data_IF_890870407380
#
_entry.id   IF_890870407380
#
_cell.length_a   1.000
_cell.length_b   1.000
_cell.length_c   1.000
_cell.angle_alpha   90.00
_cell.angle_beta   90.00
_cell.angle_gamma   90.00
#
_symmetry.space_group_name_H-M   'P 1'
#
loop_
_entity.id
_entity.type
_entity.pdbx_description
1 polymer ?
#
# COMPACT_ATOMS: atom_id res chain seq x y z
N UNK A 1 -22.07 2.42 -27.96
CA UNK A 1 -20.46 1.76 -28.89
C UNK A 1 -19.72 1.57 -28.05
N UNK A 2 -18.76 0.72 -28.08
CA UNK A 2 -17.38 0.57 -26.81
C UNK A 2 -16.33 1.63 -27.05
N UNK A 3 -15.78 1.67 -25.87
CA UNK A 3 -14.58 1.77 -25.03
C UNK A 3 -14.38 1.52 -23.80
N UNK A 4 -14.13 0.43 -23.40
CA UNK A 4 -13.50 0.15 -22.02
C UNK A 4 -11.69 0.26 -22.44
N UNK A 5 -11.14 0.95 -21.39
CA UNK A 5 -9.83 0.72 -21.46
C UNK A 5 -8.81 0.32 -19.89
N UNK A 6 -8.91 -0.69 -19.69
CA UNK A 6 -8.01 -0.81 -18.87
C UNK A 6 -6.35 -0.21 -18.95
N UNK A 7 -5.37 0.33 -18.18
CA UNK A 7 -4.04 -0.28 -17.95
C UNK A 7 -3.05 0.30 -16.63
N UNK A 8 -2.98 -1.01 -16.06
CA UNK A 8 -2.81 -1.03 -14.67
C UNK A 8 -0.74 -1.50 -14.99
N UNK A 9 0.04 -0.95 -14.96
CA UNK A 9 1.45 -1.23 -14.14
C UNK A 9 2.66 -0.26 -14.39
N UNK A 10 3.29 -0.77 -13.44
CA UNK A 10 5.01 -0.35 -13.17
C UNK A 10 5.08 0.85 -12.12
N UNK A 11 5.34 0.45 -10.88
CA UNK A 11 6.00 1.36 -9.67
C UNK A 11 6.90 0.17 -9.19
N UNK A 12 7.65 -0.47 -9.44
CA UNK A 12 9.05 -0.81 -9.06
C UNK A 12 10.30 -0.25 -9.53
N UNK A 13 10.66 0.49 -8.71
CA UNK A 13 12.14 0.91 -9.02
C UNK A 13 12.56 1.48 -7.62
N UNK A 14 13.70 0.32 -6.93
CA UNK A 14 14.87 1.15 -5.98
C UNK A 14 15.80 1.18 -7.12
N UNK A 15 16.53 2.26 -6.95
CA UNK A 15 18.29 2.46 -7.42
C UNK A 15 19.33 1.15 -6.12
N UNK A 16 20.21 0.87 -6.54
CA UNK A 16 21.23 0.22 -5.91
C UNK A 16 22.31 1.22 -5.43
N UNK A 17 22.79 1.21 -4.48
CA UNK A 17 23.48 1.50 -4.12
C UNK A 17 24.69 0.46 -3.03
N UNK A 18 25.91 0.41 -4.30
CA UNK A 18 27.41 -0.46 -4.00
C UNK A 18 27.68 -0.98 -2.58
N UNK A 19 28.51 -2.06 -2.39
CA UNK A 19 29.42 -2.30 -1.40
C UNK A 19 30.82 -1.74 -1.66
N UNK A 20 31.62 -1.96 -0.64
CA UNK A 20 33.11 -2.20 -0.94
C UNK A 20 33.65 -3.01 0.31
N UNK A 21 34.47 -3.93 -0.13
CA UNK A 21 35.37 -5.03 1.46
C UNK A 21 36.42 -3.57 1.94
N UNK A 22 37.06 -4.55 2.86
CA UNK A 22 38.41 -4.24 3.46
C UNK A 22 38.93 -4.76 4.70
N UNK A 23 39.74 -5.44 4.50
CA UNK A 23 40.79 -5.78 5.79
C UNK A 23 40.23 -6.56 6.27
N UNK A 24 41.60 -8.40 6.51
CA UNK A 24 41.84 -8.40 7.70
C UNK A 24 43.36 -8.35 8.31
N UNK A 25 43.85 -8.07 9.07
CA UNK A 25 45.15 -8.96 9.54
C UNK A 25 45.32 -10.16 10.74
N UNK A 26 46.24 -10.78 10.86
CA UNK A 26 47.13 -11.83 11.60
C UNK A 26 48.12 -10.99 11.66
N UNK A 27 48.35 -10.85 13.41
CA UNK A 27 49.59 -11.69 13.73
C UNK A 27 49.65 -11.46 15.42
N UNK A 28 50.19 -12.82 15.91
CA UNK A 28 50.82 -12.78 17.46
C UNK A 28 52.20 -12.13 17.47
N UNK A 29 52.75 -12.22 18.16
CA UNK A 29 52.90 -12.48 19.97
C UNK A 29 53.73 -11.77 21.17
N UNK A 30 53.58 -12.36 22.35
CA UNK A 30 54.70 -12.03 23.35
C UNK A 30 54.17 -12.22 24.97
N UNK A 31 55.01 -13.41 25.69
CA UNK A 31 55.25 -13.50 26.74
C UNK A 31 56.40 -13.32 27.33
N UNK A 32 57.41 -13.21 28.59
CA UNK A 32 56.33 -13.65 29.78
C UNK A 32 56.96 -13.16 31.22
N UNK A 33 57.18 -14.02 31.98
CA UNK A 33 57.78 -13.96 33.79
C UNK A 33 56.86 -13.82 34.95
N UNK A 34 57.04 -14.30 35.76
CA UNK A 34 57.60 -15.17 36.73
C UNK A 34 57.41 -15.46 38.03
N UNK A 35 57.47 -16.27 39.48
CA UNK A 35 57.75 -17.95 39.46
C UNK A 35 57.64 -18.72 40.24
N UNK A 36 58.49 -19.45 40.68
CA UNK A 36 58.14 -20.10 41.82
C UNK A 36 58.69 -20.43 43.06
N UNK A 37 58.61 -20.80 44.48
CA UNK A 37 59.25 -22.10 44.66
C UNK A 37 59.00 -23.20 45.42
N UNK A 38 59.44 -24.86 44.73
CA UNK A 38 60.04 -25.81 44.95
C UNK A 38 59.53 -26.86 45.79
N UNK A 39 58.84 -28.68 45.60
CA UNK A 39 59.74 -29.71 45.35
C UNK A 39 60.38 -30.19 46.61
N UNK A 40 60.36 -31.34 47.06
CA UNK A 40 61.04 -32.30 46.28
C UNK A 40 60.31 -33.61 45.90
N UNK A 41 60.36 -34.33 44.75
CA UNK A 41 61.21 -34.66 44.14
C UNK A 41 61.83 -36.38 44.14
N UNK A 42 61.69 -37.12 43.38
CA UNK A 42 62.27 -38.42 43.03
C UNK A 42 62.09 -38.79 41.55
N UNK A 43 62.92 -39.85 40.65
CA UNK A 43 63.16 -40.12 39.43
C UNK A 43 63.77 -41.44 39.50
N UNK A 44 63.70 -42.03 38.06
CA UNK A 44 63.96 -41.20 36.48
C UNK A 44 63.29 -41.88 35.62
N UNK A 45 63.22 -41.43 34.52
CA UNK A 45 63.29 -41.94 32.72
C UNK A 45 62.53 -42.84 32.74
N UNK A 46 61.48 -43.15 31.19
CA UNK A 46 61.47 -43.35 29.73
C UNK A 46 60.44 -42.44 29.34
N UNK A 47 60.17 -41.67 28.53
CA UNK A 47 59.51 -41.48 27.58
C UNK A 47 58.83 -42.47 26.54
N UNK A 48 57.28 -42.38 26.79
CA UNK A 48 56.80 -43.71 25.85
C UNK A 48 55.96 -42.46 24.93
N UNK A 49 55.39 -43.06 24.19
CA UNK A 49 54.78 -42.35 22.65
C UNK A 49 53.23 -41.30 23.28
N UNK A 50 52.96 -40.82 21.84
CA UNK A 50 51.57 -40.43 21.71
C UNK A 50 50.86 -40.95 22.04
N UNK A 51 49.78 -40.93 22.84
CA UNK A 51 48.28 -41.21 23.34
C UNK A 51 47.89 -41.09 21.96
N UNK A 52 47.59 -42.70 21.21
CA UNK A 52 47.87 -42.75 19.63
C UNK A 52 45.61 -42.48 20.39
N UNK A 53 45.56 -42.12 18.79
CA UNK A 53 43.70 -42.19 18.59
C UNK A 53 43.35 -43.34 19.41
N UNK A 54 41.92 -42.96 20.39
CA UNK A 54 41.16 -44.22 20.57
C UNK A 54 41.38 -45.01 19.31
N UNK A 55 41.57 -46.46 19.23
CA UNK A 55 41.23 -47.30 18.13
C UNK A 55 39.57 -47.09 18.20
N UNK A 56 39.29 -47.05 16.41
CA UNK A 56 37.75 -47.06 15.93
C UNK A 56 37.13 -48.12 16.26
N UNK A 57 36.49 -48.66 18.00
CA UNK A 57 35.94 -49.45 18.49
C UNK A 57 35.22 -50.06 17.40
N UNK A 58 35.30 -51.72 17.17
CA UNK A 58 34.59 -51.97 16.39
C UNK A 58 32.95 -51.79 16.30
N UNK A 59 32.46 -51.98 17.30
CA UNK A 59 30.91 -51.51 17.24
C UNK A 59 30.37 -50.15 16.53
N UNK A 60 31.56 -49.13 16.33
CA UNK A 60 31.14 -48.01 15.21
C UNK A 60 31.07 -48.26 14.45
N UNK A 61 31.95 -48.98 13.74
CA UNK A 61 32.33 -49.78 11.92
C UNK A 61 31.19 -50.60 12.36
N UNK A 62 31.23 -51.32 12.85
CA UNK A 62 29.85 -52.60 13.00
C UNK A 62 28.48 -51.62 12.46
N UNK A 63 28.36 -50.77 13.13
CA UNK A 63 26.45 -49.96 12.83
C UNK A 63 26.75 -48.78 11.76
N UNK A 64 28.07 -48.33 11.13
CA UNK A 64 27.98 -47.73 10.01
C UNK A 64 28.39 -48.36 8.59
N UNK A 65 28.42 -49.54 9.08
CA UNK A 65 29.01 -50.75 7.71
C UNK A 65 30.06 -49.61 7.36
N UNK A 66 29.66 -49.38 5.59
CA UNK A 66 30.54 -48.91 4.39
C UNK A 66 30.14 -47.56 4.28
N UNK A 67 29.33 -46.89 5.45
CA UNK A 67 28.90 -45.62 5.59
C UNK A 67 29.68 -45.06 6.22
N UNK A 68 30.49 -43.81 5.35
CA UNK A 68 31.37 -42.78 6.25
C UNK A 68 30.96 -41.91 6.85
N UNK A 69 29.81 -41.30 6.82
CA UNK A 69 29.01 -40.24 7.48
C UNK A 69 28.47 -41.14 8.37
N UNK A 70 27.60 -41.93 8.40
CA UNK A 70 27.12 -42.46 10.00
C UNK A 70 28.76 -43.07 10.68
N UNK A 71 29.48 -43.30 10.29
CA UNK A 71 31.02 -43.88 10.91
C UNK A 71 31.11 -42.43 11.57
N UNK A 72 31.03 -41.20 10.83
CA UNK A 72 31.49 -39.81 11.35
C UNK A 72 30.22 -39.14 12.37
N UNK A 73 29.45 -40.06 12.69
CA UNK A 73 27.87 -39.35 13.39
C UNK A 73 28.31 -40.22 14.63
N UNK A 74 28.67 -41.41 14.43
CA UNK A 74 28.98 -42.37 15.88
C UNK A 74 30.69 -42.07 16.23
N UNK A 75 31.43 -41.71 15.81
CA UNK A 75 32.34 -41.24 16.47
C UNK A 75 32.13 -40.33 17.54
N UNK A 76 30.66 -39.59 17.68
CA UNK A 76 30.52 -38.27 18.71
C UNK A 76 30.41 -38.94 19.93
N UNK A 77 30.04 -40.57 19.94
CA UNK A 77 29.42 -41.60 20.94
C UNK A 77 31.04 -42.45 21.65
N UNK A 78 31.23 -41.95 23.35
CA UNK A 78 32.37 -42.31 23.81
C UNK A 78 32.27 -43.61 23.99
N UNK A 79 31.06 -44.19 24.23
CA UNK A 79 30.85 -45.33 24.10
C UNK A 79 28.99 -45.93 23.62
N UNK A 80 28.73 -47.20 23.54
CA UNK A 80 27.34 -47.97 23.53
C UNK A 80 26.52 -47.38 24.23
N UNK A 81 26.73 -46.84 25.45
CA UNK A 81 25.88 -46.16 26.77
C UNK A 81 25.35 -45.14 26.75
N UNK A 82 26.50 -44.09 25.83
CA UNK A 82 26.57 -43.04 25.53
C UNK A 82 25.31 -42.71 24.15
N UNK A 83 25.49 -43.49 23.20
CA UNK A 83 24.42 -43.55 21.81
C UNK A 83 23.37 -44.25 22.44
N UNK A 84 23.21 -45.50 23.71
CA UNK A 84 21.61 -45.57 23.92
C UNK A 84 21.05 -44.35 24.80
N UNK A 85 21.72 -43.59 25.54
CA UNK A 85 21.23 -42.61 26.42
C UNK A 85 21.04 -41.43 25.43
N UNK A 86 21.61 -41.43 24.29
CA UNK A 86 21.27 -39.77 23.39
C UNK A 86 19.79 -40.33 22.76
N UNK A 87 19.87 -41.94 22.29
CA UNK A 87 18.53 -42.27 21.49
C UNK A 87 17.33 -42.15 22.68
N UNK A 88 17.58 -42.49 23.54
CA UNK A 88 16.82 -42.46 24.91
C UNK A 88 16.21 -41.20 25.04
N UNK A 89 17.04 -40.13 25.46
CA UNK A 89 16.87 -38.91 24.90
C UNK A 89 15.80 -38.15 23.90
N UNK A 90 16.66 -38.70 22.80
CA UNK A 90 16.31 -38.36 21.07
C UNK A 90 14.54 -38.74 21.11
N UNK A 91 14.33 -40.02 21.83
CA UNK A 91 12.68 -40.87 22.15
C UNK A 91 12.04 -39.85 22.80
N UNK A 92 12.59 -39.24 23.96
CA UNK A 92 11.92 -38.62 25.06
C UNK A 92 11.43 -37.11 24.61
N UNK A 93 12.24 -36.30 23.80
CA UNK A 93 12.37 -35.47 22.65
C UNK A 93 11.40 -35.44 21.68
N UNK A 94 11.26 -36.29 21.03
CA UNK A 94 10.26 -36.88 19.86
C UNK A 94 8.86 -37.30 21.08
N UNK A 95 8.71 -37.77 21.89
CA UNK A 95 7.46 -38.09 22.38
C UNK A 95 7.18 -36.44 23.62
N UNK A 96 7.91 -35.79 23.72
CA UNK A 96 7.52 -34.50 24.65
C UNK A 96 7.10 -33.39 23.89
N UNK A 97 7.90 -33.50 23.16
CA UNK A 97 7.71 -32.29 21.85
C UNK A 97 6.81 -32.61 20.94
N UNK A 98 6.48 -34.03 20.60
CA UNK A 98 5.92 -34.22 19.37
C UNK A 98 6.35 -34.09 18.11
N UNK A 99 6.30 -35.46 17.14
CA UNK A 99 6.55 -34.75 15.58
C UNK A 99 5.19 -35.01 15.44
N UNK A 100 4.57 -33.87 15.76
CA UNK A 100 2.70 -33.88 15.85
C UNK A 100 2.56 -33.44 14.14
N UNK A 101 2.18 -34.87 13.11
CA UNK A 101 1.54 -34.57 12.24
C UNK A 101 0.76 -35.34 11.56
N UNK A 102 -0.61 -34.25 11.75
CA UNK A 102 -1.98 -34.71 11.58
C UNK A 102 -1.74 -35.54 9.97
N UNK A 103 -2.86 -37.09 10.34
CA UNK A 103 -2.87 -37.78 8.96
C UNK A 103 -3.99 -37.10 7.96
N UNK A 104 -3.66 -37.32 6.60
CA UNK A 104 -4.21 -36.89 5.81
C UNK A 104 -5.77 -36.83 5.65
N UNK A 105 -5.95 -37.79 6.12
CA UNK A 105 -7.09 -38.33 6.71
C UNK A 105 -8.01 -38.00 8.60
N UNK A 106 -7.65 -37.45 9.09
CA UNK A 106 -7.46 -37.53 10.47
C UNK A 106 -9.17 -37.32 10.63
N UNK A 107 -9.82 -37.88 11.54
CA UNK A 107 -11.15 -37.85 12.27
C UNK A 107 -11.10 -36.31 13.00
N UNK A 108 -12.30 -35.51 13.15
CA UNK A 108 -12.67 -34.34 14.17
C UNK A 108 -11.76 -34.41 15.57
N UNK A 109 -12.06 -35.82 16.01
CA UNK A 109 -10.98 -35.99 17.30
C UNK A 109 -9.56 -36.13 17.26
N UNK A 110 -9.09 -36.28 15.75
CA UNK A 110 -7.70 -36.19 16.05
C UNK A 110 -7.02 -34.61 15.90
N UNK A 111 -8.01 -34.30 14.98
CA UNK A 111 -7.73 -32.59 14.39
C UNK A 111 -8.06 -31.87 16.06
N UNK A 112 -9.24 -32.27 17.10
CA UNK A 112 -9.08 -31.04 17.91
C UNK A 112 -7.60 -31.52 19.00
N UNK A 113 -7.81 -32.82 19.37
CA UNK A 113 -6.25 -33.29 19.93
C UNK A 113 -4.81 -32.57 19.32
N UNK A 114 -4.57 -32.77 18.32
CA UNK A 114 -3.59 -32.01 17.71
C UNK A 114 -3.69 -30.36 17.27
N UNK A 115 -4.80 -30.42 17.36
CA UNK A 115 -4.78 -28.40 18.03
C UNK A 115 -4.37 -27.76 19.01
N UNK A 116 -5.21 -28.72 20.00
CA UNK A 116 -5.01 -28.64 21.41
C UNK A 116 -3.27 -28.75 22.08
N UNK A 117 -2.59 -30.18 21.05
CA UNK A 117 -1.31 -30.01 21.35
C UNK A 117 -0.46 -28.84 20.79
N UNK A 118 -1.17 -28.28 19.99
CA UNK A 118 -0.50 -26.62 20.02
C UNK A 118 -0.74 -25.68 20.46
N UNK A 119 -1.47 -25.85 21.26
CA UNK A 119 -2.31 -24.48 21.84
C UNK A 119 -2.91 -23.54 21.39
N UNK A 120 -3.43 -24.31 20.53
CA UNK A 120 -4.46 -23.23 19.70
C UNK A 120 -5.77 -23.50 21.03
N UNK A 121 -6.46 -22.26 21.61
CA UNK A 121 -7.56 -22.29 22.13
C UNK A 121 -8.76 -23.32 21.21
N UNK A 122 -9.60 -24.09 22.02
CA UNK A 122 -10.57 -24.91 21.62
C UNK A 122 -12.16 -23.85 21.21
N UNK A 123 -11.97 -22.52 21.12
CA UNK A 123 -13.09 -21.63 20.58
C UNK A 123 -12.48 -20.24 19.81
N UNK A 124 -13.06 -19.49 18.49
CA UNK A 124 -12.67 -19.18 18.36
C UNK A 124 -13.09 -17.76 19.10
N UNK A 125 -13.60 -17.05 20.29
CA UNK A 125 -13.71 -15.96 20.62
C UNK A 125 -12.53 -15.98 21.61
N UNK A 126 -11.93 -17.57 22.02
CA UNK A 126 -10.81 -17.67 23.13
C UNK A 126 -9.22 -17.46 22.43
N UNK A 127 -9.44 -17.77 21.11
CA UNK A 127 -8.13 -17.29 20.10
C UNK A 127 -8.18 -15.60 19.82
N UNK A 128 -9.76 -15.22 19.79
CA UNK A 128 -9.59 -13.87 20.06
C UNK A 128 -8.74 -13.14 21.07
N UNK A 129 -9.15 -13.66 21.96
CA UNK A 129 -8.83 -12.85 23.21
C UNK A 129 -7.16 -13.20 23.56
N UNK A 130 -7.18 -14.39 23.08
CA UNK A 130 -5.53 -14.93 23.51
C UNK A 130 -4.71 -14.20 22.47
N UNK A 131 -5.10 -13.72 21.13
CA UNK A 131 -3.91 -13.32 19.96
C UNK A 131 -4.53 -11.71 20.18
N UNK A 132 -5.64 -10.93 21.17
CA UNK A 132 -5.72 -9.13 21.02
C UNK A 132 -4.60 -8.72 21.20
N UNK A 133 -4.51 -7.39 20.11
CA UNK A 133 -3.83 -6.55 19.86
C UNK A 133 -4.13 -5.47 20.18
N UNK A 134 -3.49 -4.14 21.02
CA UNK A 134 -4.06 -3.07 21.54
C UNK A 134 -3.80 -1.99 20.34
N UNK A 135 -5.02 -1.39 20.02
CA UNK A 135 -5.25 -0.64 18.57
C UNK A 135 -3.50 0.47 18.84
N UNK A 136 -3.15 0.92 17.50
CA UNK A 136 -2.06 1.98 17.69
C UNK A 136 -2.55 3.18 18.74
N UNK A 137 -1.51 4.00 19.18
CA UNK A 137 -2.16 5.21 19.59
C UNK A 137 -3.15 6.37 19.48
N UNK A 138 -4.14 6.74 19.43
CA UNK A 138 -4.93 7.45 18.82
C UNK A 138 -5.78 7.32 17.93
N UNK A 139 -5.93 5.43 17.86
CA UNK A 139 -7.23 5.15 16.55
C UNK A 139 -7.66 4.56 17.35
N UNK A 140 -8.99 5.01 16.96
CA UNK A 140 -9.96 4.34 17.85
C UNK A 140 -11.28 3.20 17.04
N UNK A 141 -10.78 2.32 17.62
CA UNK A 141 -11.71 0.70 17.24
C UNK A 141 -13.25 1.13 16.76
N UNK A 142 -13.37 0.69 15.72
CA UNK A 142 -15.04 1.08 15.02
C UNK A 142 -15.61 -0.01 15.19
N UNK A 143 -16.87 -0.17 15.01
CA UNK A 143 -17.62 -1.52 15.27
C UNK A 143 -17.34 -2.54 13.85
N UNK A 144 -17.22 -1.71 12.92
CA UNK A 144 -16.82 -2.75 11.68
C UNK A 144 -15.37 -3.15 11.94
N UNK A 145 -14.53 -2.49 12.89
CA UNK A 145 -13.10 -2.90 12.71
C UNK A 145 -12.84 -4.54 13.63
N UNK A 146 -14.03 -4.31 14.58
CA UNK A 146 -14.06 -5.45 15.92
C UNK A 146 -15.02 -6.32 14.95
N UNK A 147 -15.66 -6.32 13.63
CA UNK A 147 -16.67 -7.18 12.98
C UNK A 147 -15.71 -8.04 12.14
N UNK A 148 -15.13 -7.01 11.29
CA UNK A 148 -13.77 -7.49 10.29
C UNK A 148 -12.90 -8.37 11.09
N UNK A 149 -12.48 -7.97 12.28
CA UNK A 149 -11.20 -9.17 12.79
C UNK A 149 -11.71 -10.35 13.70
N UNK A 150 -13.22 -9.94 14.04
CA UNK A 150 -13.93 -11.21 14.69
C UNK A 150 -13.89 -12.13 13.47
N UNK A 151 -14.32 -12.15 12.30
CA UNK A 151 -14.54 -12.74 11.28
C UNK A 151 -13.54 -13.49 10.63
N UNK A 152 -12.49 -12.76 10.47
CA UNK A 152 -10.76 -13.20 10.02
C UNK A 152 -10.25 -13.85 10.90
N UNK A 153 -10.24 -13.67 12.20
CA UNK A 153 -10.07 -14.94 13.38
C UNK A 153 -10.49 -15.87 13.53
N UNK A 154 -11.90 -15.55 13.43
CA UNK A 154 -12.85 -17.26 13.22
C UNK A 154 -12.02 -18.00 11.87
N UNK A 155 -12.51 -17.66 10.50
CA UNK A 155 -11.60 -18.01 9.96
C UNK A 155 -10.23 -18.88 9.87
N UNK A 156 -8.90 -17.57 10.72
CA UNK A 156 -7.77 -18.13 10.50
C UNK A 156 -7.35 -18.89 12.06
N UNK A 157 -8.34 -19.22 12.90
CA UNK A 157 -8.60 -20.59 13.92
C UNK A 157 -9.35 -21.50 13.05
N UNK A 158 -9.88 -22.06 12.18
CA UNK A 158 -10.85 -22.82 11.50
C UNK A 158 -9.46 -23.19 10.68
N UNK A 159 -9.01 -22.36 9.87
CA UNK A 159 -7.80 -22.71 9.02
C UNK A 159 -6.24 -23.50 10.15
N UNK A 160 -6.12 -22.99 11.06
CA UNK A 160 -4.90 -23.21 12.16
C UNK A 160 -4.97 -24.75 12.25
N UNK A 161 -6.63 -24.86 12.39
CA UNK A 161 -7.06 -26.22 13.24
C UNK A 161 -6.55 -27.24 12.45
N UNK A 162 -7.02 -27.06 10.74
CA UNK A 162 -6.82 -28.30 10.03
C UNK A 162 -5.14 -28.57 9.88
N UNK A 163 -4.40 -27.27 9.59
CA UNK A 163 -2.99 -27.18 8.92
C UNK A 163 -2.09 -26.10 9.44
N UNK A 164 -1.92 -26.43 10.61
CA UNK A 164 -0.58 -24.84 11.17
C UNK A 164 0.60 -24.93 10.77
N UNK A 165 0.93 -25.71 10.01
CA UNK A 165 2.29 -25.09 9.05
C UNK A 165 2.35 -23.77 8.57
N UNK A 166 3.51 -22.89 8.88
CA UNK A 166 3.49 -21.65 8.51
C UNK A 166 3.03 -21.00 6.95
N UNK A 167 3.34 -22.14 6.56
CA UNK A 167 3.23 -22.04 5.05
C UNK A 167 1.37 -21.87 4.52
N UNK A 168 0.72 -23.01 5.71
CA UNK A 168 -0.98 -22.35 5.63
C UNK A 168 -1.00 -21.33 6.08
N UNK A 169 -0.79 -20.85 6.58
CA UNK A 169 -1.24 -20.27 8.28
C UNK A 169 -0.84 -18.58 7.06
N UNK A 170 0.19 -18.54 6.40
CA UNK A 170 0.96 -17.72 5.23
C UNK A 170 -0.46 -17.31 4.01
N UNK A 171 -0.43 -18.31 3.85
CA UNK A 171 -1.93 -18.54 2.66
C UNK A 171 -3.17 -17.88 2.78
N UNK A 172 -3.81 -18.53 4.26
CA UNK A 172 -4.66 -17.79 4.85
C UNK A 172 -4.61 -16.36 4.86
N UNK A 173 -3.64 -15.67 5.47
CA UNK A 173 -3.56 -14.40 5.35
C UNK A 173 -3.59 -13.63 4.17
N UNK A 174 -3.18 -14.10 3.40
CA UNK A 174 -2.80 -13.59 2.26
C UNK A 174 -4.10 -14.26 1.23
N UNK A 175 -4.87 -14.77 1.32
CA UNK A 175 -6.38 -14.92 0.56
C UNK A 175 -7.06 -13.94 1.43
N UNK A 176 -7.10 -13.92 2.78
CA UNK A 176 -7.46 -12.57 3.28
C UNK A 176 -7.58 -11.30 2.72
N UNK A 177 -6.05 -11.17 2.63
CA UNK A 177 -5.61 -9.69 2.06
C UNK A 177 -6.23 -9.74 0.57
N UNK A 178 -6.13 -10.33 -0.57
CA UNK A 178 -6.53 -10.81 -1.60
C UNK A 178 -7.89 -10.54 -1.57
N UNK A 179 -9.19 -10.97 -1.03
CA UNK A 179 -10.27 -11.56 -0.63
C UNK A 179 -10.73 -9.60 0.13
N UNK A 180 -10.12 -9.28 0.90
CA UNK A 180 -10.52 -7.92 1.10
C UNK A 180 -10.31 -6.98 0.49
N UNK A 181 -9.17 -7.16 -0.22
CA UNK A 181 -8.51 -6.01 -1.63
C UNK A 181 -9.47 -5.78 -2.59
N UNK A 182 -10.10 -7.19 -3.10
CA UNK A 182 -11.41 -7.41 -4.01
C UNK A 182 -12.89 -6.97 -3.90
N UNK A 183 -13.02 -7.01 -2.46
CA UNK A 183 -14.04 -6.31 -2.24
C UNK A 183 -14.18 -5.38 -2.16
N UNK A 184 -12.90 -4.48 -1.65
CA UNK A 184 -13.10 -3.45 -1.74
C UNK A 184 -12.90 -2.34 -3.02
N UNK A 185 -12.25 -3.25 -4.00
CA UNK A 185 -12.30 -2.47 -5.47
C UNK A 185 -13.70 -2.94 -5.78
N UNK A 186 -14.14 -3.57 -5.92
CA UNK A 186 -15.98 -4.13 -6.34
C UNK A 186 -16.93 -2.95 -5.37
N UNK A 187 -16.58 -3.01 -3.98
CA UNK A 187 -17.28 -2.23 -3.71
C UNK A 187 -17.35 -0.25 -4.05
N UNK A 188 -16.04 0.19 -4.37
CA UNK A 188 -15.80 0.97 -5.06
C UNK A 188 -16.43 1.26 -6.71
N UNK A 189 -16.37 -0.02 -7.21
CA UNK A 189 -17.19 -0.14 -8.28
C UNK A 189 -19.06 0.27 -8.42
N UNK A 190 -19.02 -0.37 -7.51
CA UNK A 190 -20.46 -0.34 -7.32
C UNK A 190 -21.13 0.57 -6.94
N UNK A 191 -20.07 1.56 -5.75
CA UNK A 191 -20.44 2.72 -5.97
C UNK A 191 -20.43 4.11 -6.44
N UNK A 192 -19.45 3.97 -7.80
CA UNK A 192 -19.12 5.17 -8.63
C UNK A 192 -20.35 4.77 -9.60
N UNK A 193 -21.04 3.34 -10.04
CA UNK A 193 -22.20 3.05 -10.65
C UNK A 193 -23.47 3.83 -10.29
N UNK A 194 -23.30 3.58 -8.92
CA UNK A 194 -24.61 4.51 -7.85
C UNK A 194 -24.66 5.47 -8.09
N UNK A 195 -23.74 6.52 -7.98
CA UNK A 195 -23.31 7.80 -7.79
C UNK A 195 -23.36 8.64 -9.25
N UNK A 196 -22.77 7.90 -10.37
CA UNK A 196 -23.03 7.90 -11.76
C UNK A 196 -24.58 7.80 -12.19
N UNK A 197 -25.22 6.97 -11.79
CA UNK A 197 -26.94 7.05 -11.98
C UNK A 197 -27.45 8.36 -11.36
N UNK A 198 -27.19 8.32 -10.02
CA UNK A 198 -27.80 9.40 -8.55
C UNK A 198 -27.75 10.73 -9.52
N UNK A 199 -26.62 11.09 -10.12
CA UNK A 199 -26.08 12.38 -10.81
C UNK A 199 -27.29 12.83 -11.74
N UNK A 200 -26.78 11.16 -12.46
CA UNK A 200 -27.78 11.42 -14.44
C UNK A 200 -29.37 11.59 -14.22
N UNK A 201 -30.09 10.62 -12.95
CA UNK A 201 -31.40 11.20 -12.61
C UNK A 201 -31.30 12.55 -12.38
N UNK A 202 -30.55 13.08 -11.31
CA UNK A 202 -30.69 14.63 -11.04
C UNK A 202 -30.55 15.37 -12.08
N UNK A 203 -29.60 15.45 -12.57
CA UNK A 203 -29.06 16.20 -13.65
C UNK A 203 -30.25 16.04 -15.06
N UNK A 204 -30.73 15.14 -15.55
CA UNK A 204 -31.84 14.81 -15.93
C UNK A 204 -33.18 15.62 -15.71
N UNK A 205 -33.47 15.41 -14.23
CA UNK A 205 -34.49 16.13 -13.63
C UNK A 205 -34.58 17.06 -13.37
N UNK A 206 -33.25 18.48 -13.34
CA UNK A 206 -33.45 19.63 -13.44
C UNK A 206 -33.27 20.25 -14.51
N UNK A 207 -32.10 19.39 -15.81
CA UNK A 207 -31.57 20.15 -16.68
C UNK A 207 -32.68 20.03 -18.43
N UNK A 208 -32.99 18.77 -17.59
CA UNK A 208 -34.42 18.32 -18.79
C UNK A 208 -34.20 18.13 -20.31
N UNK A 209 -34.43 19.41 -20.98
CA UNK A 209 -33.93 19.26 -22.58
C UNK A 209 -32.80 19.63 -22.45
N UNK A 210 -32.29 20.77 -21.97
CA UNK A 210 -31.11 21.56 -21.60
C UNK A 210 -29.90 20.99 -21.10
N UNK A 211 -30.00 19.43 -20.84
CA UNK A 211 -28.91 18.66 -20.07
C UNK A 211 -28.10 18.23 -20.94
N UNK A 212 -27.81 18.04 -22.40
CA UNK A 212 -26.70 18.03 -23.43
C UNK A 212 -26.23 19.18 -23.44
N UNK A 213 -27.20 20.45 -23.57
CA UNK A 213 -25.78 21.74 -23.80
C UNK A 213 -25.40 22.22 -22.36
N UNK A 214 -25.94 21.94 -21.02
CA UNK A 214 -25.24 22.17 -19.69
C UNK A 214 -24.26 21.04 -19.75
N UNK A 215 -23.92 20.04 -19.82
CA UNK A 215 -22.75 18.90 -20.28
C UNK A 215 -21.67 19.29 -21.44
N UNK A 216 -21.85 19.99 -22.26
CA UNK A 216 -21.28 20.77 -23.41
C UNK A 216 -20.48 22.21 -22.31
N UNK A 217 -21.52 22.75 -21.68
CA UNK A 217 -20.94 23.65 -20.97
C UNK A 217 -19.65 23.31 -19.78
N UNK A 218 -20.64 22.20 -19.09
CA UNK A 218 -19.07 21.12 -18.64
C UNK A 218 -18.07 21.38 -19.13
N UNK A 219 -17.99 20.86 -19.83
CA UNK A 219 -16.84 20.23 -20.58
C UNK A 219 -16.00 21.67 -21.25
N UNK A 220 -17.13 22.46 -21.41
CA UNK A 220 -16.09 23.58 -21.82
C UNK A 220 -15.17 24.51 -20.41
N UNK A 221 -16.29 24.39 -19.60
CA UNK A 221 -15.62 24.99 -18.42
C UNK A 221 -14.40 24.06 -17.70
N UNK A 222 -14.51 23.05 -17.98
CA UNK A 222 -13.29 22.28 -17.38
C UNK A 222 -12.24 22.20 -18.53
N UNK A 223 -12.34 22.40 -19.76
CA UNK A 223 -10.80 23.12 -20.23
C UNK A 223 -10.36 24.61 -19.90
N UNK A 224 -11.72 25.24 -19.70
CA UNK A 224 -11.11 27.06 -19.27
C UNK A 224 -10.56 26.68 -18.07
N UNK A 225 -10.93 26.12 -17.13
CA UNK A 225 -10.21 26.00 -15.65
C UNK A 225 -8.88 25.35 -15.80
N UNK A 226 -8.66 24.02 -16.36
CA UNK A 226 -7.57 23.40 -16.61
C UNK A 226 -7.14 22.41 -17.36
N UNK A 227 -7.16 23.40 -18.74
CA UNK A 227 -6.71 22.90 -20.31
C UNK A 227 -6.88 21.61 -20.28
N UNK A 228 -6.76 20.72 -21.81
CA UNK A 228 -7.46 19.60 -22.42
C UNK A 228 -6.22 18.49 -21.33
N UNK A 229 -5.52 18.52 -20.85
CA UNK A 229 -4.67 17.77 -20.26
C UNK A 229 -5.55 17.76 -18.51
N UNK A 230 -5.35 18.59 -17.87
CA UNK A 230 -5.99 18.59 -16.89
C UNK A 230 -7.87 18.20 -16.76
N UNK A 231 -8.49 18.70 -18.15
CA UNK A 231 -10.06 18.00 -18.24
C UNK A 231 -9.84 16.20 -18.00
N UNK A 232 -8.87 15.83 -19.23
CA UNK A 232 -9.17 14.21 -19.13
C UNK A 232 -8.11 13.64 -17.47
N UNK A 233 -7.17 14.58 -17.44
CA UNK A 233 -6.92 13.99 -15.88
C UNK A 233 -8.15 14.28 -14.52
N UNK A 234 -9.13 15.01 -14.60
CA UNK A 234 -10.35 15.08 -13.84
C UNK A 234 -11.23 14.44 -13.58
N UNK A 235 -11.17 13.59 -15.13
CA UNK A 235 -12.26 13.21 -15.74
C UNK A 235 -12.08 11.29 -15.10
N UNK A 236 -10.33 11.12 -14.71
CA UNK A 236 -9.95 10.33 -14.32
C UNK A 236 -9.91 9.92 -12.78
N UNK A 237 -10.28 11.30 -12.28
CA UNK A 237 -10.10 11.26 -10.74
C UNK A 237 -11.05 10.44 -9.68
N UNK A 238 -10.86 9.46 -9.17
CA UNK A 238 -11.95 8.67 -8.39
C UNK A 238 -11.57 9.47 -6.69
N UNK A 239 -12.60 9.73 -6.07
CA UNK A 239 -13.05 10.41 -4.85
C UNK A 239 -12.46 9.19 -4.08
N UNK A 240 -12.51 9.49 -2.53
CA UNK A 240 -12.75 8.36 -1.59
C UNK A 240 -13.88 7.61 -1.17
N UNK A 241 -14.66 7.84 -1.34
CA UNK A 241 -15.81 6.93 -1.86
C UNK A 241 -16.24 6.30 -3.28
N UNK A 242 -15.24 6.24 -4.12
CA UNK A 242 -14.60 5.52 -5.23
C UNK A 242 -15.57 5.91 -6.39
N UNK A 243 -16.12 7.16 -6.11
CA UNK A 243 -17.06 8.04 -7.51
C UNK A 243 -15.97 8.47 -8.03
N UNK A 244 -16.18 8.63 -9.52
CA UNK A 244 -15.83 10.04 -10.45
C UNK A 244 -15.93 11.42 -9.63
N UNK A 245 -15.08 12.34 -10.14
CA UNK A 245 -15.39 13.47 -9.64
C UNK A 245 -15.89 14.14 -10.91
N UNK A 246 -16.38 13.66 -12.08
CA UNK A 246 -16.58 13.74 -13.07
C UNK A 246 -18.40 13.33 -12.86
N UNK A 247 -18.93 12.92 -11.68
CA UNK A 247 -19.89 12.30 -11.55
C UNK A 247 -20.34 13.08 -10.13
N UNK A 248 -19.93 14.09 -8.91
CA UNK A 248 -20.31 14.43 -8.14
C UNK A 248 -20.70 15.92 -8.49
N UNK A 249 -22.23 15.52 -8.16
CA UNK A 249 -23.39 16.43 -9.10
C UNK A 249 -22.89 18.26 -8.75
N UNK A 250 -22.24 18.54 -7.84
CA UNK A 250 -22.19 20.18 -7.65
C UNK A 250 -20.80 20.20 -8.11
N UNK A 251 -19.78 19.74 -8.46
CA UNK A 251 -18.88 19.78 -9.19
C UNK A 251 -19.65 19.85 -10.75
N UNK A 252 -20.38 19.04 -11.18
CA UNK A 252 -20.61 18.98 -13.01
C UNK A 252 -21.08 20.09 -12.68
N UNK A 253 -22.63 20.58 -12.07
CA UNK A 253 -22.86 22.01 -11.97
C UNK A 253 -22.21 23.45 -11.96
N UNK A 254 -21.01 23.33 -10.96
CA UNK A 254 -20.35 24.20 -10.94
C UNK A 254 -19.61 24.94 -12.41
N UNK A 255 -19.12 23.63 -12.86
CA UNK A 255 -18.52 23.73 -14.06
C UNK A 255 -18.72 23.84 -15.11
N UNK A 256 -20.18 23.67 -15.34
CA UNK A 256 -21.28 24.10 -16.06
C UNK A 256 -21.19 25.37 -16.32
N UNK A 257 -21.38 26.12 -15.25
CA UNK A 257 -21.61 27.65 -14.91
C UNK A 257 -20.77 28.21 -14.94
N UNK A 258 -19.09 28.16 -14.79
CA UNK A 258 -17.95 28.43 -15.34
C UNK A 258 -17.86 28.34 -17.09
N UNK A 259 -18.27 27.47 -17.63
CA UNK A 259 -18.36 27.52 -18.85
C UNK A 259 -19.25 28.14 -19.75
N UNK A 260 -20.50 28.19 -19.15
CA UNK A 260 -21.57 29.24 -19.98
C UNK A 260 -20.88 30.91 -19.26
N UNK A 261 -20.81 30.84 -18.71
CA UNK A 261 -20.19 32.60 -17.89
C UNK A 261 -19.10 32.86 -19.09
N UNK A 262 -17.97 31.98 -19.24
CA UNK A 262 -17.15 31.99 -19.93
C UNK A 262 -17.47 32.09 -21.48
N UNK A 263 -18.53 31.34 -22.27
CA UNK A 263 -19.05 31.77 -23.60
C UNK A 263 -19.76 33.14 -23.76
N UNK A 264 -20.76 33.47 -22.19
CA UNK A 264 -21.11 34.49 -22.56
C UNK A 264 -20.43 35.78 -22.34
N UNK A 265 -18.93 35.94 -21.56
CA UNK A 265 -18.06 36.76 -21.94
C UNK A 265 -17.53 36.86 -23.47
N UNK A 266 -17.40 35.88 -23.68
CA UNK A 266 -16.67 36.13 -25.08
C UNK A 266 -17.35 36.62 -26.31
N UNK A 267 -18.73 36.03 -26.17
CA UNK A 267 -19.53 36.72 -27.73
C UNK A 267 -19.64 38.02 -26.94
N UNK A 268 -20.13 38.48 -25.42
CA UNK A 268 -20.14 40.32 -25.59
C UNK A 268 -18.42 40.64 -25.76
N UNK A 269 -17.40 40.51 -25.66
CA UNK A 269 -16.06 40.72 -25.98
C UNK A 269 -16.09 41.18 -27.67
N UNK A 270 -16.77 39.44 -28.26
CA UNK A 270 -17.06 40.22 -29.72
C UNK A 270 -17.86 40.93 -30.14
N UNK A 271 -19.25 41.13 -29.56
CA UNK A 271 -20.33 41.98 -29.87
C UNK A 271 -19.56 43.64 -29.88
N UNK A 272 -18.89 43.78 -28.48
CA UNK A 272 -18.77 44.85 -27.91
C UNK A 272 -17.31 45.60 -28.96
N UNK A 273 -16.17 44.97 -29.33
CA UNK A 273 -15.35 45.22 -30.60
C UNK A 273 -15.04 45.01 -31.25
N UNK A 274 -16.42 44.30 -32.08
CA UNK A 274 -16.28 43.75 -33.40
C UNK A 274 -14.91 42.78 -33.90
N UNK A 275 -14.82 42.22 -32.74
CA UNK A 275 -13.63 41.07 -33.00
C UNK A 275 -11.73 41.57 -33.14
N UNK A 276 -12.11 43.26 -32.68
CA UNK A 276 -10.87 43.47 -32.38
C UNK A 276 -10.34 44.51 -31.13
N UNK A 277 -9.81 43.45 -30.06
CA UNK A 277 -9.77 43.86 -28.80
C UNK A 277 -8.13 45.11 -28.60
N UNK A 278 -8.19 45.49 -29.58
CA UNK A 278 -6.55 46.57 -29.77
C UNK A 278 -7.08 47.73 -28.56
N UNK A 279 -6.68 47.54 -27.55
CA UNK A 279 -6.14 48.94 -26.53
C UNK A 279 -7.28 49.56 -26.44
N UNK A 280 -8.35 49.51 -25.75
CA UNK A 280 -9.51 49.79 -24.91
C UNK A 280 -9.14 51.14 -23.90
N UNK A 281 -7.78 50.94 -23.17
CA UNK A 281 -7.25 51.91 -22.34
C UNK A 281 -6.95 53.18 -23.04
N UNK A 282 -5.76 53.08 -24.24
CA UNK A 282 -5.99 54.18 -25.13
C UNK A 282 -7.07 55.04 -25.95
N UNK A 283 -7.79 54.19 -25.95
CA UNK A 283 -9.35 54.66 -26.61
C UNK A 283 -9.94 55.61 -26.13
N UNK A 284 -10.36 55.14 -24.73
CA UNK A 284 -10.92 55.57 -23.69
C UNK A 284 -9.83 57.08 -23.55
N UNK A 285 -8.65 56.61 -22.97
CA UNK A 285 -8.16 58.42 -22.94
C UNK A 285 -8.25 59.13 -24.08
N UNK A 286 -7.96 58.25 -25.58
CA UNK A 286 -8.64 59.46 -26.53
C UNK A 286 -10.05 60.16 -26.39
N UNK A 287 -11.08 59.72 -26.21
CA UNK A 287 -12.54 59.78 -25.74
C UNK A 287 -12.58 60.31 -24.37
N UNK A 288 -11.80 60.71 -23.04
CA UNK A 288 -11.98 61.45 -22.33
C UNK A 288 -10.96 62.74 -22.52
N UNK A 289 -10.33 62.81 -23.89
CA UNK A 289 -9.48 64.26 -23.87
C UNK A 289 -10.36 64.49 -24.79
N UNK A 290 -11.42 64.11 -25.43
CA UNK A 290 -12.70 65.16 -26.31
C UNK A 290 -13.00 66.41 -25.08
N UNK A 291 -13.02 66.09 -23.89
CA UNK A 291 -14.00 66.84 -23.07
C UNK A 291 -13.04 68.37 -22.55
N UNK A 292 -12.04 67.63 -23.15
CA UNK A 292 -11.23 69.24 -23.27
C UNK A 292 -10.74 69.79 -24.44
N UNK A 293 -11.18 68.85 -25.61
CA UNK A 293 -10.61 69.93 -26.78
C UNK A 293 -11.72 69.94 -28.20
N UNK A 294 -12.96 69.13 -27.51
CA UNK A 294 -14.54 69.53 -28.55
C UNK A 294 -15.53 68.85 -27.73
N UNK A 295 -15.57 69.55 -26.69
CA UNK A 295 -16.97 69.25 -25.66
C UNK A 295 -17.98 68.97 -26.46
N UNK A 296 -18.61 69.25 -27.56
CA UNK A 296 -19.70 68.88 -28.41
C UNK A 296 -19.93 67.63 -28.68
N UNK A 297 -18.54 67.18 -29.23
CA UNK A 297 -17.66 65.56 -29.62
C UNK A 297 -18.12 64.64 -28.67
N UNK A 298 -17.86 65.27 -27.81
CA UNK A 298 -17.28 64.58 -26.28
C UNK A 298 -18.90 64.13 -25.74
N UNK A 299 -20.15 65.01 -25.81
CA UNK A 299 -21.26 65.54 -25.45
C UNK A 299 -22.29 64.37 -26.79
N UNK A 300 -21.84 63.53 -27.83
CA UNK A 300 -22.54 63.12 -28.39
C UNK A 300 -22.49 62.08 -27.97
N UNK A 301 -24.09 61.55 -28.46
CA UNK A 301 -24.79 60.20 -28.20
C UNK A 301 -23.79 59.03 -28.51
N UNK A 302 -23.13 59.38 -29.65
CA UNK A 302 -22.08 58.00 -30.29
C UNK A 302 -20.73 57.99 -29.47
N UNK A 303 -19.90 59.36 -28.96
CA UNK A 303 -18.99 59.14 -27.92
C UNK A 303 -19.41 58.35 -26.50
N UNK A 304 -20.70 58.70 -26.01
CA UNK A 304 -21.19 58.62 -24.89
C UNK A 304 -21.53 56.74 -24.55
N UNK A 305 -22.30 56.57 -25.64
CA UNK A 305 -22.50 55.06 -25.91
C UNK A 305 -21.25 54.55 -25.81
N UNK A 306 -19.98 54.65 -26.19
CA UNK A 306 -18.92 54.32 -26.86
C UNK A 306 -17.77 54.26 -25.67
N UNK A 307 -17.69 55.10 -24.37
CA UNK A 307 -17.52 55.27 -23.19
C UNK A 307 -18.36 54.60 -22.22
N UNK A 308 -19.35 54.17 -22.42
CA UNK A 308 -20.05 53.42 -21.40
C UNK A 308 -19.72 51.83 -22.17
N UNK A 309 -19.49 51.84 -23.67
CA UNK A 309 -19.19 50.26 -24.04
C UNK A 309 -18.06 49.87 -22.89
N UNK A 310 -16.64 51.08 -22.71
CA UNK A 310 -15.52 50.19 -22.51
C UNK A 310 -15.56 50.28 -20.98
N UNK A 311 -16.32 51.36 -20.52
CA UNK A 311 -16.44 51.01 -18.68
C UNK A 311 -17.02 49.37 -18.31
N UNK A 312 -18.35 49.10 -19.16
CA UNK A 312 -18.77 47.82 -19.22
C UNK A 312 -17.59 46.49 -19.40
N UNK A 313 -17.25 46.93 -20.05
CA UNK A 313 -15.80 45.91 -20.63
C UNK A 313 -14.91 45.32 -19.62
N UNK A 314 -14.54 46.77 -19.15
CA UNK A 314 -13.54 47.10 -17.54
C UNK A 314 -14.10 46.46 -16.47
N UNK A 315 -15.23 46.84 -16.08
CA UNK A 315 -15.97 46.09 -14.59
C UNK A 315 -15.91 44.64 -14.73
N UNK A 316 -16.61 43.95 -16.14
CA UNK A 316 -16.25 42.73 -16.18
C UNK A 316 -14.77 41.97 -16.74
N UNK A 317 -14.11 43.08 -16.71
CA UNK A 317 -12.52 42.10 -16.37
C UNK A 317 -11.91 41.83 -15.09
N UNK A 318 -12.51 43.37 -14.23
CA UNK A 318 -12.10 43.65 -12.98
C UNK A 318 -12.92 42.36 -12.08
N UNK A 319 -13.80 42.42 -12.34
CA UNK A 319 -14.92 40.47 -12.21
C UNK A 319 -14.12 39.40 -12.33
N UNK A 320 -13.40 39.38 -13.24
CA UNK A 320 -12.34 38.24 -13.59
C UNK A 320 -11.15 37.93 -12.57
N UNK A 321 -10.35 39.30 -12.03
CA UNK A 321 -9.46 39.41 -11.37
C UNK A 321 -9.12 39.27 -9.85
N UNK A 322 -10.94 39.26 -9.26
CA UNK A 322 -11.12 39.47 -7.86
C UNK A 322 -11.59 37.97 -7.32
#
# INVERSE_FOLDING_TARGET
>A
MKIRGHFAQNFTRRPDVEDPAGGAPKTDPAQPAAADPAQPAADPAQPAADPAQPAVAEWRTQMAGENADDLKLLERFTDPMALFKSFKEAQNVIRSKGVIALPENATEDQAKAFAAALGLPETPEAFIEAVKVDPPQGYEVKDTDKAFIGQQMTRIHAEIAKDPRPANVAKVFQSIYFESAQAAEKAFEERADVVATETDAALTQEWGTEKEANLNWYRSGLRFAFGEEGKDALSSLKLEDGSFLGDHLPFVKAMAAVGRANAEDVHFLEASTGGKAADLDAEYASLMKLKQTDEKKYASPEVQARIDTINAIRERAKQRAA
#
